data_IF_955066503415
#
_entry.id   IF_955066503415
#
_cell.length_a   1.000
_cell.length_b   1.000
_cell.length_c   1.000
_cell.angle_alpha   90.00
_cell.angle_beta   90.00
_cell.angle_gamma   90.00
#
_symmetry.space_group_name_H-M   'P 1'
#
loop_
_entity.id
_entity.type
_entity.pdbx_description
1 polymer ?
#
# COMPACT_ATOMS: atom_id res chain seq x y z
N UNK A 1 2.33 12.69 -23.95
CA UNK A 1 3.05 13.66 -23.04
C UNK A 1 2.68 13.42 -21.50
N UNK A 2 1.50 12.59 -20.80
CA UNK A 2 1.29 12.24 -19.48
C UNK A 2 2.80 11.22 -19.06
N UNK A 3 3.26 10.75 -19.94
CA UNK A 3 4.88 10.14 -19.51
C UNK A 3 5.60 10.50 -19.07
N UNK A 4 5.70 11.91 -20.09
CA UNK A 4 6.96 12.65 -19.82
C UNK A 4 7.80 13.39 -18.68
N UNK A 5 6.47 13.97 -18.01
CA UNK A 5 6.77 14.33 -16.69
C UNK A 5 6.10 13.52 -15.65
N UNK A 6 6.37 12.31 -16.06
CA UNK A 6 5.01 11.18 -14.92
C UNK A 6 3.63 11.87 -14.31
N UNK A 7 3.43 12.57 -14.89
CA UNK A 7 2.15 13.12 -15.13
C UNK A 7 1.97 14.44 -13.97
N UNK A 8 2.48 15.38 -13.78
CA UNK A 8 2.51 16.48 -13.25
C UNK A 8 2.08 17.58 -14.23
N UNK A 9 2.22 17.39 -14.97
CA UNK A 9 1.52 18.39 -16.16
C UNK A 9 0.12 18.75 -15.69
N UNK A 10 -0.65 17.81 -15.73
CA UNK A 10 -2.07 18.28 -15.38
C UNK A 10 -1.89 18.86 -13.66
N UNK A 11 -1.40 18.50 -12.83
CA UNK A 11 -1.36 19.49 -11.64
C UNK A 11 -0.93 21.09 -11.89
N UNK A 12 0.40 21.29 -12.75
CA UNK A 12 0.76 22.44 -13.08
C UNK A 12 -0.19 23.23 -13.51
N UNK A 13 -0.62 22.71 -14.48
CA UNK A 13 -1.86 23.66 -15.18
C UNK A 13 -2.79 24.14 -14.43
N UNK A 14 -3.28 22.87 -13.33
CA UNK A 14 -4.38 22.77 -12.65
C UNK A 14 -3.96 24.13 -11.14
N UNK A 15 -2.92 24.27 -10.74
CA UNK A 15 -2.39 25.32 -10.23
C UNK A 15 -2.01 26.43 -10.93
N UNK A 16 -1.85 26.52 -12.09
CA UNK A 16 -1.74 27.82 -13.20
C UNK A 16 -3.50 28.27 -12.98
N UNK A 17 -4.29 27.57 -13.41
CA UNK A 17 -5.21 28.40 -13.53
C UNK A 17 -6.03 28.65 -11.72
N UNK A 18 -5.76 28.31 -11.12
CA UNK A 18 -6.13 28.18 -9.51
C UNK A 18 -4.74 29.54 -9.00
N UNK A 19 -4.33 30.13 -9.72
CA UNK A 19 -3.77 30.99 -9.06
C UNK A 19 -4.18 32.51 -8.91
N UNK A 20 -3.93 33.01 -7.54
CA UNK A 20 -4.38 34.35 -7.61
C UNK A 20 -3.78 35.64 -8.71
N UNK A 21 -4.64 36.67 -8.66
CA UNK A 21 -4.69 37.69 -9.92
C UNK A 21 -3.40 38.21 -9.85
N UNK A 22 -2.41 38.41 -8.82
CA UNK A 22 -1.36 39.10 -8.35
C UNK A 22 -0.24 38.04 -8.82
N UNK A 23 -0.15 36.85 -8.35
CA UNK A 23 0.91 35.84 -8.43
C UNK A 23 0.46 35.19 -10.03
N UNK A 24 -0.43 35.60 -10.77
CA UNK A 24 -0.54 35.13 -11.77
C UNK A 24 0.20 36.25 -12.95
N UNK A 25 0.04 37.40 -12.67
CA UNK A 25 0.57 38.38 -13.46
C UNK A 25 1.83 38.49 -12.64
N UNK A 26 2.48 38.15 -12.01
CA UNK A 26 4.03 37.79 -11.79
C UNK A 26 4.68 37.03 -12.71
N UNK A 27 4.04 35.41 -12.78
CA UNK A 27 4.05 34.88 -13.61
C UNK A 27 4.06 35.19 -15.02
N UNK A 28 3.14 36.15 -15.39
CA UNK A 28 3.39 36.20 -17.14
C UNK A 28 4.29 37.26 -17.32
N UNK A 29 4.47 38.18 -16.22
CA UNK A 29 5.71 38.99 -16.53
C UNK A 29 7.26 37.85 -16.50
N UNK A 30 7.42 37.15 -15.41
CA UNK A 30 8.51 36.26 -15.79
C UNK A 30 8.29 35.26 -17.08
N UNK A 31 6.91 34.58 -17.31
CA UNK A 31 7.31 33.88 -18.52
C UNK A 31 7.68 34.99 -19.78
N UNK A 32 7.21 36.39 -19.56
CA UNK A 32 7.51 37.09 -21.05
C UNK A 32 9.24 37.36 -20.91
N UNK A 33 9.84 37.33 -20.03
CA UNK A 33 11.29 37.43 -19.59
C UNK A 33 12.10 36.44 -20.51
N UNK A 34 11.39 35.32 -20.19
CA UNK A 34 12.07 34.03 -20.44
C UNK A 34 11.35 33.10 -21.94
N UNK A 35 10.45 33.65 -22.15
CA UNK A 35 10.08 33.51 -24.05
C UNK A 35 9.27 34.45 -24.84
N UNK A 36 9.86 35.70 -24.44
CA UNK A 36 9.91 36.69 -25.53
C UNK A 36 8.17 37.52 -25.29
N UNK A 37 8.09 38.80 -24.99
CA UNK A 37 6.79 39.64 -24.96
C UNK A 37 5.16 39.18 -25.84
N UNK A 38 5.64 38.80 -27.19
CA UNK A 38 4.47 38.22 -28.15
C UNK A 38 4.01 36.90 -27.25
N UNK A 39 4.86 35.86 -26.73
CA UNK A 39 4.26 35.10 -26.09
C UNK A 39 3.99 35.10 -24.49
N UNK A 40 4.38 35.89 -23.93
CA UNK A 40 3.05 36.60 -23.07
C UNK A 40 1.94 37.42 -23.28
N UNK A 41 1.88 38.16 -24.17
CA UNK A 41 0.46 38.64 -24.62
C UNK A 41 -0.58 37.85 -25.21
N UNK A 42 -0.01 36.29 -26.04
CA UNK A 42 -0.74 35.41 -26.07
C UNK A 42 -1.16 34.43 -25.46
N UNK A 43 -0.39 34.13 -23.97
CA UNK A 43 -0.83 33.58 -22.82
C UNK A 43 -1.80 34.42 -22.44
N UNK A 44 -1.51 35.81 -21.93
CA UNK A 44 -2.48 36.40 -21.48
C UNK A 44 -3.84 36.54 -22.25
N UNK A 45 -3.65 36.54 -23.18
CA UNK A 45 -5.19 36.80 -23.67
C UNK A 45 -6.01 34.95 -24.39
N UNK A 46 -5.33 33.85 -24.08
CA UNK A 46 -5.90 32.82 -23.84
C UNK A 46 -6.20 32.34 -23.07
N UNK A 47 -5.43 32.60 -21.79
CA UNK A 47 -5.35 32.00 -20.28
C UNK A 47 -6.55 31.63 -20.10
N UNK A 48 -8.32 32.89 -20.14
CA UNK A 48 -9.23 32.80 -19.64
C UNK A 48 -10.30 31.70 -20.95
N UNK A 49 -9.74 31.32 -21.79
CA UNK A 49 -9.70 30.43 -22.93
C UNK A 49 -9.05 28.78 -22.26
N UNK A 50 -8.55 28.63 -21.96
CA UNK A 50 -7.84 27.26 -21.51
C UNK A 50 -8.33 27.18 -20.39
N UNK A 51 -8.30 28.20 -19.31
CA UNK A 51 -9.09 27.96 -17.21
C UNK A 51 -10.57 27.40 -18.36
N UNK A 52 -11.31 27.84 -18.98
CA UNK A 52 -13.11 27.53 -19.08
C UNK A 52 -12.83 26.18 -20.35
N UNK A 53 -11.87 25.64 -21.00
CA UNK A 53 -12.09 24.50 -21.77
C UNK A 53 -11.99 24.86 -23.38
N UNK A 54 -12.56 26.15 -22.98
CA UNK A 54 -12.60 26.57 -24.71
C UNK A 54 -11.86 26.18 -25.51
N UNK A 55 -10.69 26.19 -25.10
CA UNK A 55 -9.23 26.16 -26.29
C UNK A 55 -8.36 24.93 -25.61
N UNK A 56 -8.09 24.28 -25.74
CA UNK A 56 -7.20 23.01 -24.98
C UNK A 56 -5.56 23.72 -25.35
N UNK A 57 -4.76 23.83 -24.44
CA UNK A 57 -3.82 24.14 -24.06
C UNK A 57 -2.51 23.09 -25.08
N UNK A 58 -1.85 23.63 -26.22
CA UNK A 58 -0.94 23.11 -26.75
C UNK A 58 0.31 22.75 -26.00
N UNK A 59 0.60 21.23 -26.26
CA UNK A 59 1.62 20.51 -25.31
C UNK A 59 3.26 21.44 -25.45
N UNK A 60 3.35 22.32 -26.12
CA UNK A 60 4.55 23.17 -26.00
C UNK A 60 4.77 23.96 -25.01
N UNK A 61 3.07 24.64 -24.39
CA UNK A 61 3.05 25.30 -23.62
C UNK A 61 2.75 24.97 -22.26
N UNK A 62 2.18 23.23 -22.32
CA UNK A 62 2.00 22.80 -20.67
C UNK A 62 3.18 22.53 -20.44
N UNK A 63 4.09 21.92 -21.43
CA UNK A 63 5.98 21.82 -21.34
C UNK A 63 6.49 23.19 -20.59
N UNK A 64 6.43 24.53 -20.89
CA UNK A 64 6.92 25.68 -21.09
C UNK A 64 6.61 25.56 -18.88
N UNK A 65 5.05 25.67 -19.08
CA UNK A 65 4.78 25.96 -17.67
C UNK A 65 4.98 24.76 -16.72
N UNK A 66 5.42 23.45 -17.19
CA UNK A 66 6.08 21.86 -16.22
C UNK A 66 7.69 22.71 -15.84
N UNK A 67 8.27 23.26 -16.69
CA UNK A 67 10.01 23.65 -16.46
C UNK A 67 9.96 25.04 -15.64
N UNK A 68 8.76 26.01 -15.84
CA UNK A 68 8.77 27.51 -15.67
C UNK A 68 8.14 27.42 -13.62
N UNK A 69 6.92 27.56 -14.04
CA UNK A 69 6.17 27.53 -13.08
C UNK A 69 6.61 27.16 -11.78
N UNK A 70 6.94 26.11 -11.27
CA UNK A 70 7.08 25.93 -10.13
C UNK A 70 8.08 26.54 -9.63
N UNK A 71 9.57 27.54 -10.00
CA UNK A 71 9.96 28.13 -9.22
C UNK A 71 9.11 28.97 -8.29
N UNK A 72 8.04 30.08 -8.85
CA UNK A 72 7.23 30.61 -8.51
C UNK A 72 6.02 30.26 -7.44
N UNK A 73 6.18 28.55 -7.12
CA UNK A 73 5.20 28.55 -6.46
C UNK A 73 5.03 28.45 -4.66
N UNK A 74 4.04 28.99 -3.98
CA UNK A 74 4.25 28.36 -2.42
C UNK A 74 5.04 26.92 -2.90
N UNK A 75 5.99 26.77 -1.22
CA UNK A 75 6.47 25.08 -0.91
C UNK A 75 5.48 24.02 -0.63
N UNK A 76 3.98 23.97 -0.37
CA UNK A 76 3.19 23.30 -0.43
C UNK A 76 2.72 22.40 -2.31
N UNK A 77 2.41 23.18 -2.98
CA UNK A 77 2.42 23.17 -4.38
C UNK A 77 3.36 22.22 -4.42
N UNK A 78 5.15 22.64 -3.84
CA UNK A 78 6.63 22.40 -4.69
C UNK A 78 6.49 21.11 -4.03
N UNK A 79 5.71 20.81 -2.58
CA UNK A 79 5.45 19.50 -2.05
C UNK A 79 5.15 18.77 -2.52
N UNK A 80 3.83 19.10 -2.94
CA UNK A 80 2.95 18.07 -3.74
C UNK A 80 3.57 17.39 -5.40
N UNK A 81 3.94 18.51 -5.65
CA UNK A 81 4.88 18.18 -7.15
C UNK A 81 5.84 17.26 -6.95
N UNK A 82 6.82 17.64 -5.88
CA UNK A 82 7.79 16.41 -5.55
C UNK A 82 7.14 14.97 -5.27
N UNK A 83 6.38 15.25 -4.53
CA UNK A 83 5.67 13.88 -3.46
C UNK A 83 4.99 12.83 -5.20
N UNK A 84 4.24 13.43 -6.04
CA UNK A 84 4.25 12.73 -7.10
C UNK A 84 4.99 12.49 -8.00
N UNK A 85 5.80 13.31 -8.21
CA UNK A 85 7.30 12.57 -9.26
C UNK A 85 7.92 11.50 -8.41
N UNK A 86 8.21 11.68 -6.95
CA UNK A 86 8.53 10.35 -6.47
C UNK A 86 7.93 9.37 -6.13
N UNK A 87 6.85 9.56 -6.19
CA UNK A 87 6.23 7.92 -6.36
C UNK A 87 6.17 7.51 -7.68
N UNK A 88 5.39 8.52 -8.65
CA UNK A 88 5.65 8.34 -9.85
C UNK A 88 6.93 7.68 -10.94
N UNK A 89 8.12 7.98 -10.26
CA UNK A 89 9.48 7.54 -10.51
C UNK A 89 9.69 6.22 -10.28
N UNK A 90 9.13 5.59 -9.03
CA UNK A 90 9.11 4.74 -8.25
C UNK A 90 8.89 3.06 -9.41
N UNK A 91 9.24 2.01 -9.45
CA UNK A 91 8.99 1.26 -10.35
C UNK A 91 7.68 0.37 -9.26
N UNK A 92 7.14 -0.14 -10.36
CA UNK A 92 6.06 -0.99 -9.85
C UNK A 92 6.20 -2.23 -9.38
N UNK A 93 6.06 -2.97 -7.84
CA UNK A 93 6.74 -4.02 -7.60
C UNK A 93 5.58 -4.98 -7.28
N UNK A 94 5.25 -6.05 -7.23
CA UNK A 94 3.96 -6.90 -7.13
C UNK A 94 4.92 -8.38 -6.57
N UNK A 95 4.89 -8.70 -4.99
CA UNK A 95 5.00 -9.89 -4.12
C UNK A 95 3.73 -10.50 -3.64
N UNK A 96 4.05 -11.63 -3.73
CA UNK A 96 3.12 -12.60 -3.30
C UNK A 96 3.93 -13.84 -2.33
N UNK A 97 3.11 -13.84 -1.31
CA UNK A 97 3.97 -14.87 -0.23
C UNK A 97 2.64 -15.85 0.31
N UNK A 98 3.14 -16.99 0.82
CA UNK A 98 2.24 -18.22 1.32
C UNK A 98 2.91 -18.35 2.61
N UNK A 99 2.20 -17.87 3.49
CA UNK A 99 3.16 -18.33 5.13
C UNK A 99 1.45 -19.09 6.18
N UNK A 100 2.45 -19.80 6.73
CA UNK A 100 1.37 -20.94 7.80
C UNK A 100 1.32 -20.03 9.54
N UNK A 101 0.22 -20.49 10.13
CA UNK A 101 0.27 -19.66 11.22
C UNK A 101 2.09 -20.17 12.48
N UNK A 102 2.52 -20.82 11.90
CA UNK A 102 3.58 -21.49 12.70
C UNK A 102 5.02 -20.58 12.00
N UNK A 103 4.87 -20.55 11.00
CA UNK A 103 6.42 -19.90 9.77
C UNK A 103 5.74 -18.94 8.91
N UNK A 104 7.30 -17.60 8.37
CA UNK A 104 6.93 -17.01 7.06
C UNK A 104 6.64 -15.72 7.79
N UNK A 105 6.36 -15.85 9.45
CA UNK A 105 5.97 -13.82 9.57
C UNK A 105 7.09 -13.25 9.75
N UNK A 106 8.41 -13.47 10.01
CA UNK A 106 9.74 -13.17 10.03
C UNK A 106 9.73 -12.72 8.28
N UNK A 107 9.59 -13.26 7.57
CA UNK A 107 9.81 -13.23 6.18
C UNK A 107 9.17 -12.40 5.68
N UNK A 108 7.77 -12.01 6.03
CA UNK A 108 6.49 -10.88 5.92
C UNK A 108 7.19 -9.75 5.83
N UNK A 109 7.34 -9.56 7.58
CA UNK A 109 7.89 -8.72 8.39
C UNK A 109 9.20 -7.78 7.87
N UNK A 110 10.20 -8.34 7.34
CA UNK A 110 11.51 -8.44 6.48
C UNK A 110 10.77 -7.64 5.05
N UNK A 111 10.25 -8.18 4.00
CA UNK A 111 10.05 -8.23 2.96
C UNK A 111 9.02 -6.63 3.24
N UNK A 112 8.50 -6.35 3.89
CA UNK A 112 7.74 -5.38 4.18
C UNK A 112 8.94 -3.91 4.46
N UNK A 113 9.72 -4.26 5.52
CA UNK A 113 10.83 -3.29 5.85
C UNK A 113 11.81 -3.43 4.90
N UNK A 114 11.99 -4.21 4.19
CA UNK A 114 13.16 -4.04 2.89
C UNK A 114 12.32 -3.44 1.81
N UNK A 115 10.97 -3.62 1.55
CA UNK A 115 9.91 -2.76 0.53
C UNK A 115 9.99 -0.97 0.70
N UNK A 116 10.25 -0.96 1.88
CA UNK A 116 10.34 0.40 2.32
C UNK A 116 11.57 1.41 2.46
N UNK A 117 12.57 0.38 2.67
CA UNK A 117 13.92 0.88 2.68
C UNK A 117 14.20 1.40 1.19
N UNK A 118 13.76 0.08 0.25
CA UNK A 118 14.01 0.41 -1.29
C UNK A 118 14.03 1.81 -1.92
N UNK A 119 11.95 1.39 -1.61
CA UNK A 119 11.61 3.27 -1.53
C UNK A 119 12.10 4.21 -1.33
N UNK A 120 12.26 4.27 -0.12
CA UNK A 120 13.28 5.23 0.87
C UNK A 120 14.43 5.84 -0.01
N UNK A 121 15.34 4.50 -0.52
CA UNK A 121 16.40 5.44 -1.10
C UNK A 121 16.55 5.68 -2.78
N UNK A 122 15.20 5.38 -3.25
CA UNK A 122 14.92 5.57 -4.77
C UNK A 122 15.02 7.31 -4.84
N UNK A 123 15.48 7.70 -5.60
CA UNK A 123 15.47 9.25 -5.50
C UNK A 123 14.75 9.51 -6.70
N UNK A 124 14.57 10.56 -7.61
CA UNK A 124 13.76 10.89 -8.89
C UNK A 124 15.25 11.32 -9.82
N UNK A 125 14.74 10.57 -10.55
CA UNK A 125 16.15 10.45 -11.69
C UNK A 125 16.72 11.65 -12.40
N UNK A 126 18.03 11.33 -12.68
CA UNK A 126 19.43 12.75 -12.99
C UNK A 126 18.41 13.14 -14.65
N UNK A 127 18.06 12.70 -14.88
CA UNK A 127 17.42 12.94 -16.24
C UNK A 127 16.12 13.98 -16.02
N UNK A 128 15.60 13.05 -15.37
CA UNK A 128 14.00 14.37 -14.82
C UNK A 128 14.64 15.37 -14.06
N UNK A 129 15.44 15.28 -12.75
CA UNK A 129 16.45 16.64 -12.21
C UNK A 129 17.34 17.49 -13.56
N UNK A 130 17.44 16.88 -14.75
CA UNK A 130 17.91 17.72 -15.74
C UNK A 130 17.00 18.24 -16.44
N UNK A 131 16.40 17.85 -16.63
CA UNK A 131 15.02 18.19 -17.49
C UNK A 131 14.12 19.82 -16.52
N UNK A 132 13.69 19.46 -15.44
CA UNK A 132 13.16 20.19 -14.47
C UNK A 132 13.80 20.86 -13.27
N UNK A 133 15.08 21.49 -13.79
CA UNK A 133 16.27 22.11 -13.12
C UNK A 133 15.37 22.94 -11.57
N UNK A 134 14.65 23.19 -11.65
CA UNK A 134 14.02 24.10 -9.89
C UNK A 134 13.81 22.38 -9.21
N UNK A 135 13.56 21.33 -9.42
CA UNK A 135 14.08 19.95 -8.62
C UNK A 135 15.25 20.40 -7.90
N UNK A 136 16.24 20.49 -8.26
CA UNK A 136 17.56 21.31 -7.54
C UNK A 136 17.92 22.10 -6.74
N UNK A 137 16.90 23.05 -6.90
CA UNK A 137 16.38 24.28 -5.84
C UNK A 137 16.31 23.84 -4.65
N UNK A 138 17.05 24.87 -3.31
CA UNK A 138 16.53 24.18 -2.22
C UNK A 138 15.55 24.32 -1.82
N UNK A 139 14.38 24.56 -2.21
CA UNK A 139 13.38 24.50 -1.47
C UNK A 139 12.40 22.98 -2.16
N UNK A 140 13.31 23.03 -3.20
CA UNK A 140 12.60 21.40 -3.39
C UNK A 140 13.42 20.46 -2.99
N UNK A 141 14.81 20.16 -2.88
CA UNK A 141 15.62 19.34 -2.03
C UNK A 141 14.55 18.92 -0.88
N UNK A 142 14.27 20.36 0.08
CA UNK A 142 13.83 19.90 1.64
C UNK A 142 12.45 19.62 1.09
N UNK A 143 11.89 19.47 0.21
CA UNK A 143 10.47 18.96 -0.26
C UNK A 143 10.81 17.27 -0.06
N UNK A 144 11.86 17.00 -0.71
CA UNK A 144 12.51 15.56 -1.10
C UNK A 144 12.87 15.00 0.03
N UNK A 145 13.54 16.03 0.95
CA UNK A 145 13.93 15.57 2.17
C UNK A 145 12.81 14.96 3.95
N UNK A 146 11.89 16.21 3.25
CA UNK A 146 10.71 15.84 3.97
C UNK A 146 9.72 14.98 4.12
N UNK A 147 9.53 14.69 2.62
CA UNK A 147 8.57 13.29 1.74
C UNK A 147 9.48 12.43 2.69
N UNK A 148 10.94 12.16 2.25
CA UNK A 148 11.50 11.04 3.24
C UNK A 148 11.02 10.61 4.32
N UNK A 149 11.21 11.63 5.49
CA UNK A 149 10.83 11.32 6.45
C UNK A 149 9.64 11.59 6.97
N UNK A 150 8.69 11.70 6.09
CA UNK A 150 6.97 11.92 6.33
C UNK A 150 6.66 10.01 6.05
N UNK A 151 7.65 9.87 4.94
CA UNK A 151 7.67 8.27 4.36
C UNK A 151 7.94 7.28 5.33
N UNK A 152 8.99 7.90 6.04
CA UNK A 152 9.48 6.75 6.51
C UNK A 152 8.78 6.40 7.92
N UNK A 153 7.86 7.61 8.53
CA UNK A 153 7.33 7.40 9.02
C UNK A 153 5.85 6.23 9.24
N UNK A 154 5.45 6.52 7.98
CA UNK A 154 4.35 6.32 7.07
C UNK A 154 4.90 4.64 7.29
N UNK A 155 5.95 4.30 6.64
CA UNK A 155 6.58 2.80 6.66
C UNK A 155 6.65 2.09 7.88
N UNK A 156 6.85 3.00 9.35
CA UNK A 156 7.10 2.56 10.50
C UNK A 156 5.72 1.78 10.82
N UNK A 157 4.45 2.88 10.79
CA UNK A 157 3.14 2.79 10.76
C UNK A 157 2.66 1.21 10.23
N UNK A 158 2.88 1.28 8.64
CA UNK A 158 2.41 0.09 7.80
C UNK A 158 3.13 -0.85 8.80
N UNK A 159 4.17 -0.82 8.96
CA UNK A 159 5.28 -2.14 9.31
C UNK A 159 4.41 -3.07 10.60
N UNK A 160 4.14 -2.05 11.56
CA UNK A 160 3.76 -2.56 13.01
C UNK A 160 2.29 -2.83 13.26
N UNK A 161 0.92 -1.98 12.06
CA UNK A 161 -0.43 -2.09 12.00
C UNK A 161 -0.24 -3.64 11.69
N UNK A 162 0.21 -3.84 10.28
CA UNK A 162 0.20 -5.23 9.36
C UNK A 162 0.57 -6.36 9.86
N UNK A 163 2.01 -6.69 10.85
CA UNK A 163 2.65 -7.05 11.40
C UNK A 163 1.84 -7.77 12.89
N UNK A 164 1.15 -6.74 13.48
CA UNK A 164 -0.33 -7.26 14.83
C UNK A 164 -1.54 -7.83 13.91
N UNK A 165 -1.68 -7.50 12.49
CA UNK A 165 -3.11 -7.93 12.28
C UNK A 165 -2.96 -9.31 11.83
N UNK A 166 -1.66 -9.71 10.97
CA UNK A 166 -1.28 -10.80 10.61
C UNK A 166 -1.44 -11.57 12.09
N UNK A 167 -0.45 -11.34 13.41
CA UNK A 167 -0.52 -11.79 14.20
C UNK A 167 -1.83 -12.65 14.88
N UNK A 168 -2.71 -11.83 14.75
CA UNK A 168 -4.15 -11.91 15.46
C UNK A 168 -4.89 -13.38 13.79
N UNK A 169 -4.52 -13.27 13.17
CA UNK A 169 -5.27 -13.41 11.80
C UNK A 169 -4.55 -15.52 12.58
N UNK A 170 -3.24 -15.41 12.82
CA UNK A 170 -2.17 -16.68 12.63
C UNK A 170 -2.75 -16.56 14.30
N UNK A 171 -3.12 -16.56 15.12
CA UNK A 171 -3.92 -17.14 16.11
C UNK A 171 -4.99 -17.47 16.34
N UNK A 172 -6.30 -17.00 15.67
CA UNK A 172 -7.17 -18.14 15.45
C UNK A 172 -6.96 -18.45 14.12
N UNK A 173 -5.87 -18.77 13.27
CA UNK A 173 -5.83 -20.46 12.57
C UNK A 173 -5.60 -21.44 13.29
N UNK A 174 -5.13 -20.86 14.26
CA UNK A 174 -4.28 -21.93 15.42
C UNK A 174 -4.93 -22.17 16.41
N UNK A 175 -6.16 -21.93 16.92
CA UNK A 175 -6.99 -21.96 17.93
C UNK A 175 -8.29 -22.83 17.63
N UNK A 176 -9.05 -22.23 16.17
CA UNK A 176 -9.99 -22.39 15.24
C UNK A 176 -9.73 -24.01 14.82
N UNK A 177 -9.37 -25.41 15.38
CA UNK A 177 -9.86 -26.35 14.50
C UNK A 177 -10.39 -27.14 13.81
N UNK A 178 -12.14 -26.35 14.15
CA UNK A 178 -13.27 -27.12 13.55
C UNK A 178 -13.20 -26.03 12.13
N UNK A 179 -12.83 -25.34 12.06
CA UNK A 179 -13.03 -23.89 10.89
C UNK A 179 -11.83 -23.75 10.28
N UNK A 180 -11.54 -24.34 8.73
CA UNK A 180 -10.76 -24.07 7.91
C UNK A 180 -10.64 -22.49 7.54
N UNK A 181 -9.94 -22.15 8.52
CA UNK A 181 -10.03 -20.29 8.23
C UNK A 181 -8.46 -19.91 7.43
N UNK A 182 -8.35 -18.92 6.15
CA UNK A 182 -7.84 -18.71 5.19
C UNK A 182 -7.91 -16.92 5.34
N UNK A 183 -6.34 -16.25 5.88
CA UNK A 183 -6.47 -14.99 5.75
C UNK A 183 -5.81 -14.70 4.34
N UNK A 184 -6.24 -13.62 3.66
CA UNK A 184 -5.23 -13.16 2.91
C UNK A 184 -5.33 -11.30 2.91
N UNK A 185 -4.18 -10.76 3.04
CA UNK A 185 -3.37 -9.31 3.18
C UNK A 185 -3.02 -8.74 2.15
N UNK A 186 -3.18 -8.20 1.34
CA UNK A 186 -3.07 -7.21 0.77
C UNK A 186 -2.69 -5.72 1.08
N UNK A 187 -0.82 -5.60 0.95
CA UNK A 187 0.15 -4.40 1.50
C UNK A 187 0.00 -3.66 0.59
N UNK A 188 -0.15 -2.29 0.67
CA UNK A 188 -0.11 -1.33 -0.15
C UNK A 188 1.27 -0.40 0.50
N UNK A 189 2.34 -0.44 -0.67
CA UNK A 189 3.45 0.51 0.56
C UNK A 189 4.22 1.26 -0.96
N UNK A 190 3.58 2.64 -1.61
CA UNK A 190 3.77 3.44 -2.34
C UNK A 190 3.01 2.41 -3.64
N UNK A 191 3.98 2.73 -4.82
CA UNK A 191 3.92 1.68 -6.11
C UNK A 191 4.09 0.07 -6.06
N UNK A 192 4.37 -0.43 -4.51
CA UNK A 192 4.68 -1.81 -4.43
C UNK A 192 2.90 -2.37 -3.75
N UNK A 193 2.57 -4.03 -4.22
CA UNK A 193 2.11 -4.52 -3.44
C UNK A 193 2.16 -5.74 -3.09
N UNK A 194 2.04 -6.11 -1.92
CA UNK A 194 2.68 -7.60 -1.30
C UNK A 194 1.22 -8.26 -1.03
N UNK A 195 0.95 -8.94 -1.19
CA UNK A 195 -0.29 -10.41 -0.75
C UNK A 195 0.14 -11.42 -0.18
N UNK A 196 -0.37 -11.45 0.99
CA UNK A 196 0.35 -12.50 2.09
C UNK A 196 -1.20 -13.41 2.12
N UNK A 197 -0.78 -14.42 1.58
CA UNK A 197 -1.88 -15.77 2.10
C UNK A 197 -1.44 -16.35 3.38
N UNK A 198 -2.13 -15.90 4.26
CA UNK A 198 -2.20 -17.13 5.09
C UNK A 198 -3.06 -18.33 5.49
N UNK A 199 -2.36 -19.38 5.68
CA UNK A 199 -3.34 -20.80 5.40
C UNK A 199 -2.76 -21.98 6.43
N UNK A 200 -3.30 -23.03 7.15
CA UNK A 200 -3.10 -23.58 7.79
C UNK A 200 -2.23 -24.65 6.98
N UNK A 201 -1.07 -25.14 7.47
CA UNK A 201 -0.14 -25.94 6.73
C UNK A 201 -1.25 -27.52 6.08
N UNK A 202 -0.75 -28.17 5.56
CA UNK A 202 -1.68 -29.56 5.10
C UNK A 202 -0.81 -30.53 6.30
N UNK A 203 -1.23 -31.51 6.82
CA UNK A 203 -0.67 -32.30 7.76
C UNK A 203 0.60 -33.11 6.86
N UNK A 204 0.18 -33.78 6.15
CA UNK A 204 1.15 -34.00 5.07
C UNK A 204 2.81 -33.47 5.23
N UNK A 205 2.43 -32.08 5.28
CA UNK A 205 4.31 -31.37 5.08
C UNK A 205 4.56 -31.50 7.11
N UNK A 206 3.48 -31.48 7.18
CA UNK A 206 4.31 -31.77 8.91
C UNK A 206 5.32 -33.07 9.71
N UNK A 207 4.45 -33.93 8.79
CA UNK A 207 5.62 -35.34 8.86
C UNK A 207 6.47 -35.46 8.03
N UNK A 208 7.31 -34.45 7.12
CA UNK A 208 8.07 -34.55 5.81
C UNK A 208 9.07 -33.94 6.99
N UNK A 209 8.99 -32.31 7.37
CA UNK A 209 9.57 -31.68 7.76
C UNK A 209 10.45 -31.54 8.97
N UNK A 210 9.93 -32.29 9.76
CA UNK A 210 10.33 -32.43 11.20
C UNK A 210 10.00 -31.37 12.15
N UNK A 211 9.46 -31.14 13.27
CA UNK A 211 9.07 -30.24 13.71
C UNK A 211 10.52 -29.31 14.71
N UNK A 212 10.78 -28.19 14.19
CA UNK A 212 12.56 -27.84 14.61
C UNK A 212 11.42 -26.17 14.54
N UNK A 213 10.20 -25.65 14.73
CA UNK A 213 10.16 -24.16 14.67
C UNK A 213 9.99 -24.21 16.18
N UNK A 214 10.80 -23.68 16.44
CA UNK A 214 11.15 -22.76 17.86
C UNK A 214 9.32 -21.36 18.28
N UNK A 215 8.80 -21.88 18.79
CA UNK A 215 7.39 -20.95 18.74
C UNK A 215 8.13 -19.45 19.75
N UNK A 216 8.65 -18.85 18.90
CA UNK A 216 8.96 -17.36 19.05
C UNK A 216 8.14 -15.82 18.38
N UNK A 217 6.63 -16.18 18.53
CA UNK A 217 6.24 -15.43 18.22
C UNK A 217 6.44 -14.29 19.63
N UNK A 218 6.21 -12.87 19.08
CA UNK A 218 6.70 -11.37 20.13
C UNK A 218 5.61 -11.34 20.37
N UNK A 219 5.57 -11.22 22.14
CA UNK A 219 4.71 -11.15 23.17
C UNK A 219 3.03 -9.95 22.20
N UNK A 220 1.94 -10.30 22.87
CA UNK A 220 1.10 -9.32 22.30
C UNK A 220 1.03 -7.79 22.86
N UNK A 221 1.82 -7.97 24.06
CA UNK A 221 2.08 -6.62 25.21
C UNK A 221 2.97 -6.02 24.32
N UNK A 222 4.05 -6.41 23.65
CA UNK A 222 5.02 -5.75 23.18
C UNK A 222 4.67 -4.83 21.61
N UNK A 223 3.21 -5.16 21.09
CA UNK A 223 3.12 -4.59 20.38
C UNK A 223 1.99 -3.54 20.18
N UNK A 224 1.30 -3.55 21.03
CA UNK A 224 0.30 -2.42 21.93
C UNK A 224 1.28 -0.96 21.95
N UNK A 225 2.77 -1.74 22.90
CA UNK A 225 3.50 -0.67 23.22
C UNK A 225 4.29 -0.19 22.08
N UNK A 226 4.62 -0.89 21.48
CA UNK A 226 5.12 -0.59 19.48
C UNK A 226 4.19 0.26 19.18
N UNK A 227 3.31 0.73 18.95
CA UNK A 227 1.89 1.32 18.34
C UNK A 227 2.06 2.87 19.00
N UNK A 228 1.91 2.81 20.50
CA UNK A 228 1.84 3.86 21.35
C UNK A 228 3.17 4.50 21.39
N UNK A 229 4.62 3.98 20.85
CA UNK A 229 5.50 4.64 20.78
C UNK A 229 6.26 4.70 19.44
N UNK A 230 4.98 4.68 18.24
CA UNK A 230 5.20 5.59 17.29
C UNK A 230 4.18 7.00 17.51
N UNK A 231 3.61 6.99 18.12
CA UNK A 231 2.99 8.53 18.35
C UNK A 231 3.73 9.32 19.20
N UNK A 232 4.83 8.86 20.56
CA UNK A 232 5.99 9.44 20.47
C UNK A 232 6.76 9.86 19.43
N UNK A 233 7.34 9.22 18.70
CA UNK A 233 8.18 9.02 17.80
C UNK A 233 7.95 10.25 16.32
N UNK A 234 6.54 10.37 16.14
CA UNK A 234 6.18 11.80 15.92
C UNK A 234 6.18 12.61 16.17
N UNK A 235 5.96 12.78 17.47
CA UNK A 235 6.42 14.08 18.21
C UNK A 235 7.91 14.39 18.24
N UNK A 236 8.54 13.57 18.17
CA UNK A 236 9.76 13.55 17.35
C UNK A 236 10.49 14.84 16.22
N UNK A 237 9.51 14.23 15.32
CA UNK A 237 9.29 15.16 14.08
C UNK A 237 8.81 16.59 14.36
N UNK A 238 8.18 16.82 15.67
CA UNK A 238 8.15 18.04 15.61
C UNK A 238 9.22 18.46 16.18
N UNK A 239 10.27 18.16 16.58
CA UNK A 239 11.95 19.09 17.04
C UNK A 239 12.30 19.46 16.10
N UNK A 240 12.51 18.35 15.00
CA UNK A 240 13.25 19.01 13.69
C UNK A 240 12.68 19.94 12.41
N UNK A 241 11.63 20.60 13.81
CA UNK A 241 10.55 21.93 13.01
C UNK A 241 11.49 23.19 13.27
N UNK A 242 12.34 23.01 13.66
CA UNK A 242 13.23 24.76 14.93
C UNK A 242 14.19 25.19 13.63
N UNK A 243 14.52 24.17 12.61
CA UNK A 243 15.20 24.82 11.55
C UNK A 243 14.10 25.25 10.09
N UNK A 244 12.60 25.18 10.20
CA UNK A 244 11.82 24.91 8.98
C UNK A 244 11.63 26.65 9.00
N UNK A 245 11.31 26.91 7.33
CA UNK A 245 10.71 28.01 6.97
C UNK A 245 9.18 28.05 8.16
N UNK A 246 8.53 29.20 8.01
CA UNK A 246 6.64 28.78 8.23
C UNK A 246 6.13 28.16 7.15
N UNK A 247 6.30 28.10 5.68
CA UNK A 247 5.51 27.48 5.01
C UNK A 247 5.80 25.98 4.68
N UNK A 248 7.05 25.95 5.39
CA UNK A 248 7.95 24.35 5.90
C UNK A 248 6.98 23.80 7.24
N UNK A 249 6.66 24.51 7.97
CA UNK A 249 6.10 24.41 9.14
C UNK A 249 4.92 24.00 9.25
N UNK A 250 3.92 24.68 8.20
CA UNK A 250 2.78 24.42 7.82
C UNK A 250 2.57 22.78 7.38
N UNK A 251 3.45 22.60 6.03
CA UNK A 251 2.94 21.66 5.47
C UNK A 251 3.72 20.18 6.14
N UNK A 252 4.62 20.44 6.52
CA UNK A 252 5.09 19.47 8.25
C UNK A 252 3.83 19.17 8.64
N UNK A 253 2.98 20.38 9.72
CA UNK A 253 2.35 19.99 10.41
C UNK A 253 0.93 19.38 9.86
N UNK A 254 0.95 19.78 8.53
CA UNK A 254 -0.55 19.24 8.15
C UNK A 254 0.18 17.54 8.09
N UNK A 255 1.33 17.07 7.30
CA UNK A 255 1.61 15.29 6.94
C UNK A 255 1.65 14.63 9.01
N UNK A 256 2.18 15.70 9.73
CA UNK A 256 2.26 15.17 10.93
C UNK A 256 0.58 14.37 11.60
N UNK A 257 -0.23 15.50 11.11
CA UNK A 257 -1.51 15.69 11.47
C UNK A 257 -2.39 14.47 10.82
N UNK A 258 -2.00 14.14 9.76
CA UNK A 258 -1.88 12.52 8.35
C UNK A 258 -2.05 11.69 9.15
N UNK A 259 -0.33 11.76 9.51
CA UNK A 259 0.45 10.62 10.29
C UNK A 259 -0.21 10.35 11.51
N UNK A 260 -0.66 11.04 12.95
CA UNK A 260 -1.80 10.42 13.55
C UNK A 260 -2.83 10.14 13.26
N UNK A 261 -3.82 10.70 12.56
CA UNK A 261 -4.56 10.17 12.18
C UNK A 261 -4.63 8.69 11.35
N UNK A 262 -3.32 8.48 10.64
CA UNK A 262 -3.19 7.30 10.22
C UNK A 262 -2.57 5.98 11.23
N UNK A 263 -2.17 6.27 12.42
CA UNK A 263 -1.80 5.34 13.65
C UNK A 263 -3.30 4.97 14.23
N UNK A 264 -4.34 5.89 14.44
CA UNK A 264 -5.30 5.82 15.25
C UNK A 264 -6.52 5.21 14.00
N UNK A 265 -6.52 5.05 12.98
CA UNK A 265 -7.07 4.49 11.99
C UNK A 265 -6.79 2.99 11.78
N UNK A 266 -5.68 2.95 12.26
CA UNK A 266 -4.55 1.62 12.04
C UNK A 266 -5.18 0.99 13.33
N UNK A 267 -5.73 1.50 14.15
CA UNK A 267 -5.77 0.86 15.22
C UNK A 267 -7.40 -0.04 15.44
N UNK A 268 -8.30 1.23 14.80
CA UNK A 268 -9.39 1.00 14.46
C UNK A 268 -9.96 -0.64 13.38
N UNK A 269 -9.03 -0.41 12.88
CA UNK A 269 -8.95 -1.41 11.37
C UNK A 269 -8.82 -2.67 12.28
N UNK A 270 -7.42 -2.58 13.42
CA UNK A 270 -7.17 -3.87 13.45
C UNK A 270 -8.26 -4.51 14.20
N UNK A 271 -8.80 -3.79 15.43
CA UNK A 271 -9.73 -4.15 15.64
C UNK A 271 -11.12 -4.39 15.10
N UNK A 272 -11.63 -3.99 14.00
CA UNK A 272 -12.61 -4.10 13.06
C UNK A 272 -12.00 -5.41 12.65
N UNK A 273 -11.54 -5.92 11.96
CA UNK A 273 -10.37 -7.41 11.52
C UNK A 273 -10.92 -7.86 12.24
N UNK A 274 -10.42 -8.40 13.82
CA UNK A 274 -10.68 -9.04 14.61
C UNK A 274 -12.02 -9.18 14.81
N UNK A 275 -12.82 -8.46 15.19
CA UNK A 275 -14.31 -7.98 15.38
C UNK A 275 -15.11 -9.34 14.14
N UNK A 276 -14.96 -8.90 12.93
CA UNK A 276 -15.18 -9.71 11.78
C UNK A 276 -14.63 -11.30 11.47
N UNK A 277 -13.50 -11.42 11.73
CA UNK A 277 -12.87 -12.68 12.17
C UNK A 277 -13.57 -13.21 13.08
N UNK A 278 -13.84 -12.67 14.38
CA UNK A 278 -14.80 -13.43 15.26
C UNK A 278 -16.22 -14.03 15.05
N UNK A 279 -16.52 -12.81 14.07
CA UNK A 279 -17.89 -12.89 13.77
C UNK A 279 -18.04 -14.41 12.77
N UNK A 280 -17.38 -14.25 11.62
CA UNK A 280 -17.32 -15.04 10.58
C UNK A 280 -17.17 -16.76 10.96
N UNK A 281 -15.99 -16.50 12.34
CA UNK A 281 -16.06 -18.04 12.43
C UNK A 281 -16.95 -18.64 13.18
N UNK A 282 -17.20 -17.44 14.40
CA UNK A 282 -18.91 -18.19 15.24
C UNK A 282 -20.14 -18.49 14.06
N UNK A 283 -20.19 -17.83 12.85
CA UNK A 283 -21.25 -17.77 11.80
C UNK A 283 -20.86 -19.41 11.44
N UNK A 284 -20.05 -19.84 11.17
CA UNK A 284 -19.38 -20.62 10.65
C UNK A 284 -19.55 -22.02 11.31
N UNK A 285 -19.28 -21.59 12.63
CA UNK A 285 -19.22 -22.68 13.83
C UNK A 285 -20.57 -23.01 14.11
N UNK A 286 -21.52 -22.70 14.15
CA UNK A 286 -22.92 -22.27 14.14
C UNK A 286 -23.71 -23.25 13.02
N UNK A 287 -23.06 -23.42 11.63
CA UNK A 287 -23.64 -23.84 10.90
C UNK A 287 -23.43 -25.77 10.49
N UNK A 288 -24.63 -26.47 10.28
CA UNK A 288 -24.82 -27.58 10.74
C UNK A 288 -23.34 -28.75 10.09
N UNK A 289 -23.09 -29.46 10.83
CA UNK A 289 -21.75 -30.42 10.10
C UNK A 289 -22.57 -31.67 9.46
N UNK A 290 -22.56 -30.84 7.78
CA UNK A 290 -23.22 -31.69 6.83
C UNK A 290 -22.21 -32.06 5.85
N UNK A 291 -22.33 -33.25 5.85
CA UNK A 291 -21.44 -34.20 4.84
C UNK A 291 -21.19 -33.92 3.21
N UNK A 292 -22.48 -33.43 3.27
CA UNK A 292 -23.10 -32.96 1.66
C UNK A 292 -22.60 -31.65 1.14
N UNK A 293 -22.54 -30.56 2.51
CA UNK A 293 -22.62 -29.25 1.75
C UNK A 293 -21.17 -28.75 2.74
N UNK A 294 -20.71 -28.06 1.30
CA UNK A 294 -19.58 -26.97 1.76
C UNK A 294 -20.23 -25.54 1.90
N UNK A 295 -19.52 -25.18 2.98
CA UNK A 295 -19.86 -23.73 3.55
C UNK A 295 -18.62 -22.85 3.72
N UNK A 296 -19.01 -21.23 3.01
CA UNK A 296 -17.98 -21.12 2.96
C UNK A 296 -17.93 -19.27 2.80
N UNK A 297 -17.84 -18.75 4.01
CA UNK A 297 -18.03 -17.35 4.39
C UNK A 297 -17.12 -16.64 3.84
N UNK A 298 -17.24 -15.56 3.64
CA UNK A 298 -16.13 -14.64 3.15
C UNK A 298 -16.51 -13.18 3.96
N UNK A 299 -15.37 -12.57 4.34
CA UNK A 299 -15.40 -11.08 5.05
C UNK A 299 -14.29 -10.55 3.89
N UNK A 300 -14.36 -8.90 3.66
CA UNK A 300 -13.51 -8.13 3.35
C UNK A 300 -13.56 -7.17 4.34
N UNK A 301 -12.11 -6.45 5.07
CA UNK A 301 -12.19 -5.33 5.11
C UNK A 301 -11.10 -4.18 4.43
N UNK A 302 -11.58 -3.20 4.30
CA UNK A 302 -10.71 -2.70 3.29
C UNK A 302 -10.13 -1.56 4.00
N UNK A 303 -8.67 -1.22 4.14
CA UNK A 303 -7.42 0.11 5.08
C UNK A 303 -7.00 0.65 4.00
N UNK A 304 -6.83 2.16 4.27
CA UNK A 304 -5.77 2.93 3.50
C UNK A 304 -4.73 1.68 2.88
N UNK A 305 -3.94 0.84 3.61
CA UNK A 305 -2.90 0.11 3.39
C UNK A 305 -3.08 -1.29 2.36
N UNK A 306 -4.41 -1.30 2.65
CA UNK A 306 -4.87 -2.28 1.94
C UNK A 306 -5.88 -3.24 1.92
N UNK A 307 -6.15 -4.57 1.68
CA UNK A 307 -7.27 -5.09 2.02
C UNK A 307 -7.14 -6.37 2.76
N UNK A 308 -8.19 -6.75 3.45
CA UNK A 308 -8.13 -8.22 4.51
C UNK A 308 -9.25 -8.68 3.85
N UNK A 309 -8.86 -10.26 3.53
CA UNK A 309 -9.82 -11.07 3.61
C UNK A 309 -9.59 -12.05 4.23
N UNK A 310 -10.99 -12.58 4.88
CA UNK A 310 -10.94 -13.52 6.08
C UNK A 310 -12.01 -14.89 5.11
N UNK A 311 -11.83 -16.11 4.44
CA UNK A 311 -12.55 -16.62 4.43
C UNK A 311 -12.67 -17.75 5.44
N UNK A 312 -13.40 -18.15 6.25
CA UNK A 312 -13.77 -19.32 7.16
C UNK A 312 -14.59 -20.88 6.34
N UNK A 313 -14.38 -21.87 6.18
CA UNK A 313 -14.79 -23.11 5.22
C UNK A 313 -15.33 -23.97 6.57
N UNK A 314 -16.25 -24.82 6.46
CA UNK A 314 -16.76 -26.08 7.08
C UNK A 314 -17.13 -27.03 6.01
N UNK A 315 -16.51 -28.04 6.30
CA UNK A 315 -17.07 -29.42 5.42
C UNK A 315 -16.19 -30.29 5.08
N UNK A 316 -16.70 -31.71 4.87
CA UNK A 316 -15.96 -33.03 5.04
C UNK A 316 -14.95 -32.91 3.70
N UNK A 317 -13.87 -32.84 3.33
CA UNK A 317 -13.19 -33.12 2.51
C UNK A 317 -12.59 -34.65 2.24
N UNK A 318 -12.43 -35.21 3.10
CA UNK A 318 -12.19 -36.56 3.25
C UNK A 318 -12.53 -37.63 3.52
N UNK A 319 -14.13 -38.15 3.18
CA UNK A 319 -14.92 -39.04 2.96
C UNK A 319 -15.40 -39.24 1.15
N UNK A 320 -15.19 -38.44 0.57
CA UNK A 320 -15.44 -38.58 -1.46
C UNK A 320 -14.26 -39.26 -1.45
N UNK A 321 -12.96 -38.78 -1.14
CA UNK A 321 -11.73 -39.41 -2.08
C UNK A 321 -11.78 -40.18 -1.30
N UNK A 322 -11.57 -40.74 -0.42
CA UNK A 322 -11.41 -42.10 0.35
C UNK A 322 -12.87 -43.22 -0.26
N UNK A 323 -14.17 -42.63 -0.43
CA UNK A 323 -15.22 -43.35 -1.07
C UNK A 323 -14.60 -44.21 -2.83
N UNK A 324 -14.23 -42.53 -3.17
CA UNK A 324 -13.70 -43.03 -4.80
C UNK A 324 -12.72 -44.25 -4.61
N UNK A 325 -11.39 -43.67 -3.94
CA UNK A 325 -10.41 -44.65 -4.09
C UNK A 325 -10.92 -45.77 -3.84
N UNK A 326 -11.55 -46.11 -2.47
CA UNK A 326 -12.22 -47.74 -2.07
C UNK A 326 -12.90 -48.29 -3.43
N UNK A 327 -14.02 -47.35 -4.08
CA UNK A 327 -14.59 -47.82 -5.01
C UNK A 327 -14.05 -47.76 -6.09
N UNK A 328 -12.66 -47.53 -6.64
CA UNK A 328 -11.68 -47.29 -7.69
C UNK A 328 -10.73 -48.88 -7.26
N UNK A 329 -10.70 -49.32 -5.84
CA UNK A 329 -9.66 -50.09 -5.69
C UNK A 329 -10.55 -51.83 -5.70
N UNK A 330 -12.26 -51.59 -5.04
CA UNK A 330 -13.25 -52.48 -5.26
C UNK A 330 -13.58 -53.13 -6.88
N UNK A 331 -13.31 -51.76 -7.94
CA UNK A 331 -13.61 -52.18 -9.27
C UNK A 331 -12.07 -52.59 -9.78
N UNK A 332 -11.01 -52.68 -9.37
CA UNK A 332 -9.98 -52.81 -9.95
C UNK A 332 -9.42 -54.78 -9.42
N UNK A 333 -10.01 -54.48 -8.10
CA UNK A 333 -10.06 -55.84 -7.50
C UNK A 333 -11.25 -57.27 -8.30
N UNK A 334 -12.51 -56.62 -8.41
CA UNK A 334 -13.70 -57.07 -9.29
C UNK A 334 -13.23 -57.51 -10.82
N UNK A 335 -12.64 -56.72 -11.27
CA UNK A 335 -11.38 -56.48 -12.93
C UNK A 335 -10.92 -57.73 -12.69
N UNK A 336 -9.87 -57.95 -11.63
CA UNK A 336 -8.73 -59.04 -11.45
C UNK A 336 -9.40 -60.11 -11.65
N UNK A 337 -10.65 -60.13 -10.93
CA UNK A 337 -11.20 -61.61 -10.51
C UNK A 337 -11.81 -62.14 -11.26
N UNK A 338 -12.97 -61.30 -12.45
CA UNK A 338 -13.75 -62.02 -13.23
C UNK A 338 -12.40 -61.93 -14.69
N UNK A 339 -11.57 -61.85 -14.76
CA UNK A 339 -10.72 -61.80 -16.07
C UNK A 339 -9.88 -63.30 -15.66
N UNK A 340 -9.92 -63.73 -14.40
CA UNK A 340 -9.17 -65.04 -13.70
C UNK A 340 -10.40 -66.00 -13.97
N UNK A 341 -11.72 -66.00 -14.19
CA UNK A 341 -12.11 -66.85 -15.04
C UNK A 341 -12.69 -67.46 -15.82
N UNK A 342 -11.93 -67.14 -16.89
CA UNK A 342 -12.52 -66.92 -18.31
C UNK A 342 -11.32 -68.01 -19.05
N UNK A 343 -10.02 -68.31 -18.09
CA UNK A 343 -9.36 -69.08 -18.85
C UNK A 343 -9.25 -70.72 -18.64
#
# INVERSE_FOLDING_TARGET
MKDRYLGIDDDVREIFFNLPPEDLEMVFRAYGRKYGEGKKRFAKQTFKKWKSGIVQMSGKISERLVVFLPPYLKFENKYDLVKKLWINSQPQTFFELSITPEQGFEEVVELIAKTIKEKLETNISESLKERLNWLCQNNAKKAEELLKKVFEKEGEIILKSVSRELRDISEYIRTEKDVNIIGVKEIKIANSTIIVNLKRAKKFWRFLMGDNSSNNLPDKTSVDQQIDQIDKNISVLEEGIKSLTPEQKNKLFEEIVKLKFKVQESKIDIDISREKLELIVEVVRKLPEDVLFRYIAKSTHKTPYGDTEIIAKKGCFTTFAIIISTFSLLLAVMVILFAGSAG
#
